data_IF_844935176964
#
_entry.id   IF_844935176964
#
_cell.length_a   1.000
_cell.length_b   1.000
_cell.length_c   1.000
_cell.angle_alpha   90.00
_cell.angle_beta   90.00
_cell.angle_gamma   90.00
#
_symmetry.space_group_name_H-M   'P 1'
#
loop_
_entity.id
_entity.type
_entity.pdbx_description
1 polymer ?
#
# COMPACT_ATOMS: atom_id res chain seq x y z
N UNK A 1 75.30 11.32 -18.96
CA UNK A 1 74.42 11.97 -20.03
C UNK A 1 72.84 11.90 -19.18
N UNK A 2 72.43 13.15 -18.26
CA UNK A 2 71.95 14.34 -18.68
C UNK A 2 70.25 13.90 -18.64
N UNK A 3 70.37 14.41 -17.55
CA UNK A 3 68.56 15.37 -17.16
C UNK A 3 67.62 15.53 -18.37
N UNK A 4 66.61 15.58 -17.83
CA UNK A 4 66.12 16.46 -16.52
C UNK A 4 64.41 16.97 -16.84
N UNK A 5 63.97 16.56 -15.88
CA UNK A 5 62.51 17.73 -14.84
C UNK A 5 61.67 18.46 -15.56
N UNK A 6 60.36 18.59 -15.04
CA UNK A 6 59.13 19.27 -15.60
C UNK A 6 59.11 20.70 -15.80
N UNK A 7 57.71 21.31 -16.52
CA UNK A 7 57.49 22.37 -16.61
C UNK A 7 55.87 23.04 -16.28
N UNK A 8 56.01 23.61 -15.18
CA UNK A 8 54.71 24.34 -15.03
C UNK A 8 55.08 26.28 -15.20
N UNK A 9 54.48 26.32 -15.54
CA UNK A 9 54.49 28.11 -15.82
C UNK A 9 53.10 28.82 -16.22
N UNK A 10 52.37 29.43 -15.27
CA UNK A 10 52.34 30.61 -14.45
C UNK A 10 51.73 31.31 -14.92
N UNK A 11 50.61 32.69 -14.65
CA UNK A 11 50.28 34.01 -14.61
C UNK A 11 49.85 34.44 -15.43
N UNK A 12 48.80 35.34 -15.80
CA UNK A 12 48.47 36.95 -16.39
C UNK A 12 46.86 36.78 -16.10
N UNK A 13 46.03 37.50 -14.74
CA UNK A 13 46.39 38.93 -14.49
C UNK A 13 46.23 39.77 -15.52
N UNK A 14 45.15 40.21 -15.95
CA UNK A 14 44.44 41.44 -16.56
C UNK A 14 43.37 42.09 -15.87
N UNK A 15 43.53 42.87 -15.23
CA UNK A 15 42.21 43.92 -14.84
C UNK A 15 41.13 44.13 -15.86
N UNK A 16 39.84 44.64 -15.68
CA UNK A 16 39.37 45.17 -16.73
C UNK A 16 37.85 45.48 -15.32
N UNK A 17 37.72 46.89 -15.51
CA UNK A 17 37.03 48.23 -14.21
C UNK A 17 35.61 47.85 -13.58
N UNK A 18 35.67 47.93 -12.61
CA UNK A 18 34.15 48.05 -12.20
C UNK A 18 33.62 49.36 -13.18
N UNK A 19 32.37 49.21 -13.28
CA UNK A 19 30.99 50.32 -13.66
C UNK A 19 30.08 50.13 -12.76
N UNK A 20 30.10 50.74 -11.90
CA UNK A 20 29.04 50.59 -10.55
C UNK A 20 28.18 51.27 -11.03
N UNK A 21 26.62 50.80 -10.93
CA UNK A 21 25.05 51.18 -11.18
C UNK A 21 24.07 50.54 -9.93
N UNK A 22 24.21 51.96 -9.41
CA UNK A 22 22.87 51.15 -8.09
C UNK A 22 21.27 51.37 -8.73
N UNK A 23 20.91 50.13 -8.37
CA UNK A 23 19.20 49.84 -8.95
C UNK A 23 19.04 48.96 -7.94
N UNK A 24 17.65 50.03 -7.05
CA UNK A 24 17.28 49.89 -5.55
C UNK A 24 16.58 48.84 -5.56
N UNK A 25 16.91 48.00 -4.17
CA UNK A 25 16.24 46.72 -3.69
C UNK A 25 15.36 47.19 -2.55
N UNK A 26 13.85 47.75 -3.34
CA UNK A 26 12.74 48.21 -2.57
C UNK A 26 11.82 47.57 -2.97
N UNK A 27 11.90 46.03 -3.01
CA UNK A 27 10.78 44.56 -3.05
C UNK A 27 10.17 45.25 -1.39
N UNK A 28 9.20 46.21 -1.56
CA UNK A 28 7.87 46.07 -0.52
C UNK A 28 7.58 44.51 -0.48
N UNK A 29 7.68 44.50 0.82
CA UNK A 29 7.13 42.90 1.14
C UNK A 29 6.02 43.52 1.06
N UNK A 30 4.91 42.97 0.53
CA UNK A 30 3.19 43.05 0.38
C UNK A 30 3.11 41.98 1.79
N UNK A 31 2.76 42.50 2.91
CA UNK A 31 1.66 41.90 3.94
C UNK A 31 0.71 40.98 3.57
N UNK A 32 1.01 39.19 4.15
CA UNK A 32 -0.25 38.61 3.29
C UNK A 32 -1.72 39.01 4.14
N UNK A 33 -2.20 39.65 3.29
CA UNK A 33 -3.91 40.01 4.25
C UNK A 33 -4.46 38.69 4.91
N UNK A 34 -4.35 39.16 5.98
CA UNK A 34 -5.38 38.44 7.22
C UNK A 34 -6.56 37.66 6.39
N UNK A 35 -6.36 36.17 6.19
CA UNK A 35 -7.48 35.75 6.13
C UNK A 35 -8.30 35.46 7.26
N UNK A 36 -9.29 35.52 7.19
CA UNK A 36 -10.45 35.53 8.47
C UNK A 36 -10.35 33.65 8.67
N UNK A 37 -10.00 33.01 9.78
CA UNK A 37 -9.93 31.80 10.23
C UNK A 37 -11.10 31.58 10.90
N UNK A 38 -12.14 31.42 10.15
CA UNK A 38 -13.72 30.59 10.22
C UNK A 38 -13.03 29.53 11.24
N UNK A 39 -13.49 29.31 12.71
CA UNK A 39 -13.27 28.26 13.07
C UNK A 39 -14.56 27.28 12.84
N UNK A 40 -14.42 25.99 12.07
CA UNK A 40 -15.10 25.16 11.54
C UNK A 40 -15.47 24.32 12.56
N UNK A 41 -16.89 24.66 13.54
CA UNK A 41 -17.29 24.03 14.15
C UNK A 41 -17.43 22.40 14.62
N UNK A 42 -16.83 21.94 14.94
CA UNK A 42 -16.52 20.40 14.56
C UNK A 42 -17.61 19.77 15.29
N UNK A 43 -18.82 19.11 14.52
CA UNK A 43 -19.88 18.70 14.68
C UNK A 43 -19.87 16.92 15.08
N UNK A 44 -20.55 16.74 15.96
CA UNK A 44 -20.14 15.59 17.45
C UNK A 44 -20.04 14.61 16.00
N UNK A 45 -19.35 13.74 15.94
CA UNK A 45 -18.83 12.07 14.89
C UNK A 45 -19.76 11.67 15.02
N UNK A 46 -21.21 11.26 14.56
CA UNK A 46 -22.29 10.38 14.23
C UNK A 46 -21.81 8.81 14.64
N UNK A 47 -22.02 8.33 15.49
CA UNK A 47 -22.05 7.12 16.22
C UNK A 47 -22.22 6.26 14.84
N UNK A 48 -21.71 5.11 14.14
CA UNK A 48 -21.33 4.43 13.20
C UNK A 48 -22.61 3.37 13.58
N UNK A 49 -23.78 3.32 12.69
CA UNK A 49 -24.75 2.03 12.24
C UNK A 49 -24.54 0.64 13.19
N UNK A 50 -22.58 0.68 12.73
CA UNK A 50 -22.17 -0.70 13.37
C UNK A 50 -22.45 -0.82 14.70
N UNK A 51 -21.28 0.38 15.11
CA UNK A 51 -21.47 0.54 16.91
C UNK A 51 -23.23 0.47 17.94
N UNK A 52 -23.88 1.06 16.96
CA UNK A 52 -25.35 0.90 17.41
C UNK A 52 -25.83 -0.28 17.64
N UNK A 53 -25.73 -1.40 16.43
CA UNK A 53 -25.86 -2.95 16.46
C UNK A 53 -25.24 -3.92 17.19
N UNK A 54 -23.78 -3.47 17.33
CA UNK A 54 -22.83 -4.06 18.08
C UNK A 54 -23.14 -4.00 19.97
N UNK A 55 -24.18 -2.75 19.81
CA UNK A 55 -24.34 -2.45 21.53
C UNK A 55 -25.92 -3.29 21.85
N UNK A 56 -26.68 -3.14 20.23
CA UNK A 56 -28.38 -3.77 20.80
C UNK A 56 -28.21 -4.91 20.62
N UNK A 57 -27.06 -5.81 20.25
CA UNK A 57 -26.95 -6.97 19.88
C UNK A 57 -26.36 -8.00 21.10
N UNK A 58 -25.84 -7.27 22.82
CA UNK A 58 -25.26 -7.66 23.95
C UNK A 58 -24.15 -8.55 23.14
N UNK A 59 -22.93 -8.04 22.17
CA UNK A 59 -22.29 -8.98 22.38
C UNK A 59 -20.99 -7.98 23.54
N UNK A 60 -21.39 -7.34 24.22
CA UNK A 60 -21.06 -6.98 25.78
C UNK A 60 -21.19 -7.96 26.80
N UNK A 61 -20.29 -9.13 26.85
CA UNK A 61 -20.67 -10.35 27.29
C UNK A 61 -19.28 -10.98 27.44
N UNK A 62 -18.63 -10.94 25.98
CA UNK A 62 -17.35 -11.91 26.09
C UNK A 62 -16.60 -11.70 26.76
N UNK A 63 -16.28 -10.37 26.82
CA UNK A 63 -15.00 -10.23 27.46
C UNK A 63 -15.34 -9.20 29.01
N UNK A 64 -14.64 -9.23 30.03
CA UNK A 64 -15.07 -8.26 30.77
C UNK A 64 -14.68 -7.22 30.78
N UNK A 65 -15.21 -5.74 31.65
CA UNK A 65 -15.02 -4.26 30.63
C UNK A 65 -13.31 -4.34 31.66
N UNK A 66 -12.90 -5.01 32.67
CA UNK A 66 -11.61 -5.15 33.36
C UNK A 66 -10.84 -5.38 32.14
N UNK A 67 -11.09 -6.90 31.35
CA UNK A 67 -10.14 -7.02 30.99
C UNK A 67 -9.76 -6.25 29.26
N UNK A 68 -11.12 -5.59 28.71
CA UNK A 68 -11.09 -4.64 27.91
C UNK A 68 -10.15 -3.87 27.73
N UNK A 69 -10.05 -3.38 29.28
CA UNK A 69 -9.12 -2.18 29.51
C UNK A 69 -7.31 -2.12 29.37
N UNK A 70 -7.41 -4.14 30.20
CA UNK A 70 -5.89 -4.14 30.33
C UNK A 70 -5.63 -4.26 29.07
N UNK A 71 -6.43 -5.24 28.07
CA UNK A 71 -5.65 -4.78 26.48
C UNK A 71 -5.66 -4.04 25.89
N UNK A 72 -6.58 -2.94 26.05
CA UNK A 72 -6.47 -1.80 25.49
C UNK A 72 -4.84 -1.01 26.15
N UNK A 73 -4.17 -1.39 26.91
CA UNK A 73 -3.14 -0.40 27.39
C UNK A 73 -2.01 -1.55 26.80
N UNK A 74 -2.18 -3.10 27.06
CA UNK A 74 -1.08 -3.83 26.33
C UNK A 74 -0.65 -3.38 24.71
N UNK A 75 -2.16 -3.28 24.18
CA UNK A 75 -1.65 -3.32 22.74
C UNK A 75 -0.75 -1.28 22.50
N UNK A 76 -1.41 -0.78 23.53
CA UNK A 76 -0.64 0.93 23.21
C UNK A 76 1.16 0.70 23.75
N UNK A 77 1.35 -0.59 24.95
CA UNK A 77 2.48 -0.45 25.52
C UNK A 77 3.20 -1.15 24.88
N UNK A 78 2.95 -1.98 24.01
CA UNK A 78 3.38 -2.45 22.63
C UNK A 78 3.94 -2.25 21.58
N UNK A 79 3.32 -1.02 20.69
CA UNK A 79 3.28 -0.28 19.71
C UNK A 79 4.79 0.48 20.37
N UNK A 80 4.40 0.72 21.52
CA UNK A 80 5.93 1.97 21.76
C UNK A 80 7.03 0.97 22.53
N UNK A 81 6.55 -0.79 22.27
CA UNK A 81 7.56 -1.18 22.79
C UNK A 81 8.06 -1.80 24.19
N UNK A 82 7.17 -1.04 25.13
CA UNK A 82 7.22 -0.81 26.16
C UNK A 82 6.79 -2.78 26.84
N UNK A 83 7.83 -3.23 26.63
CA UNK A 83 7.27 -5.20 26.61
C UNK A 83 7.34 -5.39 27.95
N UNK A 84 8.02 -4.77 28.77
CA UNK A 84 8.42 -5.03 30.41
C UNK A 84 6.91 -5.09 31.13
N UNK A 85 6.64 -3.48 30.80
CA UNK A 85 5.20 -3.19 31.31
C UNK A 85 3.87 -3.51 31.01
N UNK A 86 4.38 -4.11 29.43
CA UNK A 86 2.80 -4.90 28.57
C UNK A 86 3.02 -6.73 29.81
N UNK A 87 3.95 -7.31 29.69
CA UNK A 87 3.83 -8.49 30.40
C UNK A 87 3.43 -8.47 31.83
N UNK A 88 3.86 -7.39 32.76
CA UNK A 88 3.13 -7.07 33.86
C UNK A 88 1.61 -7.52 33.73
N UNK A 89 1.24 -6.57 32.67
CA UNK A 89 -0.15 -6.31 32.76
C UNK A 89 -1.22 -7.84 32.05
N UNK A 90 -0.23 -8.56 31.42
CA UNK A 90 -0.32 -10.05 30.76
C UNK A 90 -0.78 -10.82 31.97
N UNK A 91 0.04 -11.00 32.74
CA UNK A 91 0.03 -11.79 34.11
C UNK A 91 -1.60 -11.56 34.47
N UNK A 92 -1.68 -10.72 34.42
CA UNK A 92 -3.16 -10.29 35.89
C UNK A 92 -3.97 -10.15 34.92
N UNK A 93 -3.89 -10.75 33.70
CA UNK A 93 -5.69 -10.91 32.60
C UNK A 93 -6.04 -12.29 32.99
N UNK A 94 -7.70 -11.78 33.14
CA UNK A 94 -8.43 -13.17 33.95
C UNK A 94 -8.49 -13.74 32.64
N UNK A 95 -9.22 -13.36 31.51
CA UNK A 95 -9.88 -13.77 29.93
C UNK A 95 -7.93 -13.98 29.25
N UNK A 96 -8.25 -15.31 28.81
CA UNK A 96 -6.61 -15.23 27.61
C UNK A 96 -7.00 -15.03 26.26
N UNK A 97 -8.22 -14.79 25.98
CA UNK A 97 -8.85 -15.77 24.40
C UNK A 97 -8.35 -14.58 23.23
N UNK A 98 -7.73 -13.29 23.62
CA UNK A 98 -7.29 -12.18 22.91
C UNK A 98 -5.54 -12.25 22.56
N UNK A 99 -4.81 -12.95 23.59
CA UNK A 99 -3.29 -13.60 23.31
C UNK A 99 -3.08 -13.60 21.89
N UNK A 100 -3.44 -14.42 21.01
CA UNK A 100 -2.88 -14.73 19.90
C UNK A 100 -2.57 -13.46 19.17
N UNK A 101 -3.71 -12.40 18.98
CA UNK A 101 -3.20 -11.35 18.84
C UNK A 101 -2.35 -10.75 18.67
N UNK A 102 -2.50 -10.11 20.62
CA UNK A 102 -0.95 -9.64 21.42
C UNK A 102 0.16 -10.41 20.71
N UNK A 103 0.07 -11.46 21.22
CA UNK A 103 1.50 -12.49 20.56
C UNK A 103 2.31 -11.69 18.89
N UNK A 104 0.87 -11.27 17.97
CA UNK A 104 1.20 -11.59 16.68
C UNK A 104 1.79 -10.25 16.72
N UNK A 105 1.06 -8.88 17.29
CA UNK A 105 1.34 -8.04 17.53
C UNK A 105 3.33 -7.51 17.42
N UNK A 106 3.56 -8.20 19.00
CA UNK A 106 4.43 -8.38 19.02
C UNK A 106 5.58 -8.91 18.12
N UNK A 107 4.98 -9.86 17.74
CA UNK A 107 5.99 -10.47 16.76
C UNK A 107 6.73 -9.94 15.31
N UNK A 108 5.45 -9.11 14.60
CA UNK A 108 5.39 -8.44 13.70
C UNK A 108 5.59 -7.27 14.23
N UNK A 109 6.28 -6.25 15.45
CA UNK A 109 6.65 -5.49 14.98
C UNK A 109 8.10 -4.78 14.35
N UNK A 110 8.03 -3.55 13.72
CA UNK A 110 8.56 -3.14 12.54
C UNK A 110 10.11 -2.79 13.43
N UNK A 111 10.41 -2.36 14.48
CA UNK A 111 11.89 -1.90 15.00
C UNK A 111 11.90 -2.69 16.32
N UNK A 112 11.77 -2.14 17.09
CA UNK A 112 11.92 -2.75 19.17
C UNK A 112 11.73 -4.34 18.96
N UNK A 113 11.08 -5.26 18.40
CA UNK A 113 11.45 -6.77 18.51
C UNK A 113 11.58 -7.36 17.17
N UNK A 114 12.65 -8.77 17.68
CA UNK A 114 12.91 -9.45 16.70
C UNK A 114 12.69 -11.05 17.24
N UNK A 115 11.20 -11.25 16.46
CA UNK A 115 11.11 -12.76 17.12
C UNK A 115 11.79 -13.86 16.34
N UNK A 116 12.07 -14.81 16.96
CA UNK A 116 12.87 -16.02 17.06
C UNK A 116 12.10 -17.07 16.20
N UNK A 117 12.40 -18.18 15.40
CA UNK A 117 12.23 -19.44 14.74
C UNK A 117 11.16 -19.78 15.53
N UNK A 118 11.82 -20.22 16.94
CA UNK A 118 11.11 -21.22 18.13
C UNK A 118 9.75 -20.03 18.38
N UNK A 119 9.11 -18.98 18.61
CA UNK A 119 8.94 -18.11 18.90
C UNK A 119 7.47 -18.28 17.74
N UNK A 120 7.69 -18.12 16.87
CA UNK A 120 6.87 -17.94 15.56
C UNK A 120 6.59 -19.39 15.24
N UNK A 121 7.11 -20.42 14.72
CA UNK A 121 7.05 -22.06 15.11
C UNK A 121 5.33 -22.08 16.50
N UNK A 122 6.21 -21.86 17.60
CA UNK A 122 5.18 -22.30 18.86
C UNK A 122 4.04 -21.32 18.24
N UNK A 123 3.47 -20.46 18.32
CA UNK A 123 2.45 -19.22 17.69
C UNK A 123 1.71 -19.92 16.82
N UNK A 124 1.99 -20.44 15.66
CA UNK A 124 1.77 -20.98 14.59
C UNK A 124 1.10 -22.04 14.75
N UNK A 125 1.56 -22.79 15.21
CA UNK A 125 0.85 -24.55 16.00
C UNK A 125 -0.48 -24.14 16.99
N UNK A 126 -0.62 -22.99 17.25
CA UNK A 126 -1.69 -22.44 18.42
C UNK A 126 -2.72 -21.90 17.53
N UNK A 127 -2.34 -20.75 16.84
CA UNK A 127 -3.46 -19.80 15.84
C UNK A 127 -2.80 -19.92 14.61
N UNK A 128 -2.69 -20.76 14.10
CA UNK A 128 -2.71 -21.57 12.55
C UNK A 128 -3.81 -20.45 11.86
N UNK A 129 -5.29 -20.78 12.33
CA UNK A 129 -6.51 -19.90 12.10
C UNK A 129 -6.60 -18.53 11.86
N UNK A 130 -5.38 -17.74 12.42
CA UNK A 130 -6.08 -15.94 12.67
C UNK A 130 -5.29 -15.53 11.43
N UNK A 131 -5.91 -14.46 11.16
CA UNK A 131 -5.54 -13.50 9.97
C UNK A 131 -4.19 -13.21 9.95
N UNK A 132 -3.58 -12.83 11.06
CA UNK A 132 -1.96 -12.46 10.96
C UNK A 132 -0.99 -13.40 10.67
N UNK A 133 -1.78 -15.00 10.71
CA UNK A 133 -1.00 -16.31 10.44
C UNK A 133 0.25 -16.53 9.21
N UNK A 134 -0.73 -15.91 8.30
CA UNK A 134 0.00 -15.84 7.02
C UNK A 134 1.55 -14.81 6.80
N UNK A 135 0.95 -13.92 7.52
CA UNK A 135 2.58 -12.87 7.34
C UNK A 135 3.25 -13.58 8.71
N UNK A 136 2.88 -14.03 9.45
CA UNK A 136 4.13 -14.99 10.53
C UNK A 136 4.50 -16.40 9.97
N UNK A 137 3.67 -16.50 9.31
CA UNK A 137 4.45 -17.86 8.75
C UNK A 137 5.42 -18.05 7.72
N UNK A 138 5.00 -16.77 6.73
CA UNK A 138 6.03 -16.01 5.72
C UNK A 138 7.33 -15.60 6.75
N UNK A 139 6.91 -14.93 7.58
CA UNK A 139 8.09 -15.00 8.25
C UNK A 139 9.06 -15.62 9.25
N UNK A 140 8.35 -16.50 9.48
CA UNK A 140 8.90 -17.93 10.09
C UNK A 140 9.89 -18.68 8.86
N UNK A 141 9.25 -18.98 7.84
CA UNK A 141 10.17 -19.42 6.80
C UNK A 141 11.36 -18.50 6.38
N UNK A 142 11.54 -17.69 6.57
CA UNK A 142 12.79 -16.74 6.33
C UNK A 142 13.68 -16.70 6.75
N UNK A 143 13.00 -16.76 8.59
CA UNK A 143 14.36 -17.01 9.73
C UNK A 143 14.48 -18.50 10.28
N UNK A 144 14.13 -19.65 9.44
CA UNK A 144 14.09 -21.09 9.29
C UNK A 144 15.45 -21.32 9.27
N UNK A 145 16.11 -21.85 10.44
CA UNK A 145 17.10 -22.61 10.20
C UNK A 145 17.44 -23.50 9.76
N UNK A 146 18.24 -23.90 8.55
CA UNK A 146 18.11 -25.12 7.58
C UNK A 146 17.65 -26.92 8.41
N UNK A 147 17.90 -27.05 9.68
CA UNK A 147 18.00 -28.26 10.29
C UNK A 147 16.85 -28.24 11.24
N UNK A 148 16.02 -27.18 10.89
CA UNK A 148 14.58 -27.08 11.93
C UNK A 148 13.78 -27.50 11.16
N UNK A 149 12.48 -28.07 11.74
CA UNK A 149 10.94 -28.73 11.77
C UNK A 149 10.39 -27.60 11.07
N UNK A 150 9.39 -27.83 9.71
CA UNK A 150 8.57 -26.74 9.42
C UNK A 150 7.70 -26.43 9.96
N UNK A 151 7.32 -24.98 10.20
CA UNK A 151 5.95 -24.35 10.81
C UNK A 151 4.99 -25.02 10.40
N UNK A 152 3.29 -24.83 11.15
CA UNK A 152 2.65 -25.47 10.51
C UNK A 152 2.25 -24.27 9.56
N UNK A 153 1.08 -24.68 8.54
CA UNK A 153 0.83 -23.85 7.44
C UNK A 153 -0.85 -23.13 7.84
N UNK A 154 -0.52 -21.97 7.76
CA UNK A 154 -1.86 -21.43 8.01
C UNK A 154 -2.83 -22.03 7.66
N UNK A 155 -4.24 -21.95 8.39
CA UNK A 155 -5.64 -22.06 7.91
C UNK A 155 -6.35 -21.11 7.78
N UNK A 156 -7.25 -21.15 6.65
CA UNK A 156 -8.24 -20.10 6.42
C UNK A 156 -7.32 -19.55 5.60
N UNK A 157 -8.57 -19.22 4.01
CA UNK A 157 -8.56 -18.35 2.82
C UNK A 157 -8.13 -16.86 3.05
N UNK A 158 -6.99 -16.37 2.77
CA UNK A 158 -7.35 -14.83 3.06
C UNK A 158 -8.44 -14.76 2.35
N UNK A 159 -9.14 -13.68 2.53
CA UNK A 159 -10.44 -12.96 1.48
C UNK A 159 -10.08 -12.25 0.48
N UNK A 160 -9.12 -12.63 -0.40
CA UNK A 160 -8.83 -11.83 -1.27
C UNK A 160 -9.92 -11.49 -2.58
N UNK A 161 -11.06 -11.33 -1.94
CA UNK A 161 -12.75 -10.97 -2.88
C UNK A 161 -12.64 -10.00 -3.29
N UNK A 162 -12.84 -9.80 -4.62
CA UNK A 162 -12.61 -8.43 -5.31
C UNK A 162 -14.43 -7.49 -4.82
N UNK A 163 -14.71 -7.72 -3.75
CA UNK A 163 -16.33 -7.59 -3.55
C UNK A 163 -17.12 -7.64 -4.13
N UNK A 164 -17.29 -9.37 -5.14
CA UNK A 164 -18.12 -9.54 -5.77
C UNK A 164 -18.49 -10.48 -4.39
N UNK A 165 -19.74 -10.77 -3.84
CA UNK A 165 -20.51 -11.53 -3.32
C UNK A 165 -20.37 -12.78 -3.28
N UNK A 166 -19.51 -13.31 -3.82
CA UNK A 166 -19.34 -15.12 -3.93
C UNK A 166 -20.23 -15.53 -4.30
N UNK A 167 -21.44 -14.89 -5.06
CA UNK A 167 -22.57 -15.90 -6.43
C UNK A 167 -21.50 -15.90 -7.16
N UNK A 168 -21.47 -17.21 -7.23
CA UNK A 168 -20.99 -17.85 -8.94
C UNK A 168 -22.13 -17.87 -9.80
N UNK A 169 -22.69 -16.52 -10.27
CA UNK A 169 -24.01 -16.37 -10.51
C UNK A 169 -24.30 -17.45 -11.86
N UNK A 170 -23.88 -18.33 -11.72
CA UNK A 170 -23.74 -19.54 -13.11
C UNK A 170 -23.10 -19.10 -14.24
N UNK A 171 -22.77 -17.51 -14.35
CA UNK A 171 -22.46 -16.91 -15.78
C UNK A 171 -20.86 -17.28 -15.61
N UNK A 172 -20.63 -18.26 -16.47
CA UNK A 172 -19.50 -18.65 -17.21
C UNK A 172 -18.66 -16.85 -17.64
N UNK A 173 -17.96 -16.14 -16.98
CA UNK A 173 -17.59 -14.92 -17.68
C UNK A 173 -17.00 -15.10 -18.85
N UNK A 174 -18.32 -15.01 -19.69
CA UNK A 174 -17.55 -14.76 -21.23
C UNK A 174 -16.65 -13.95 -21.21
N UNK A 175 -15.21 -14.57 -21.65
CA UNK A 175 -14.08 -14.46 -22.21
C UNK A 175 -13.31 -15.10 -23.30
N UNK A 176 -14.10 -14.23 -23.98
CA UNK A 176 -13.70 -15.14 -25.72
C UNK A 176 -12.53 -14.58 -25.89
N UNK A 177 -11.49 -15.16 -26.91
CA UNK A 177 -10.30 -14.86 -27.36
C UNK A 177 -10.22 -15.13 -28.79
N UNK A 178 -9.56 -14.39 -29.66
CA UNK A 178 -9.44 -14.81 -30.90
C UNK A 178 -8.18 -15.87 -31.14
N UNK A 179 -8.96 -16.88 -31.87
CA UNK A 179 -7.65 -17.86 -32.24
C UNK A 179 -6.63 -17.31 -32.93
N UNK A 180 -5.43 -16.99 -32.30
CA UNK A 180 -4.24 -16.26 -32.93
C UNK A 180 -2.55 -17.03 -32.83
N UNK A 181 -1.93 -16.97 -33.99
CA UNK A 181 -0.44 -17.67 -33.66
C UNK A 181 0.72 -16.94 -32.39
N UNK A 182 1.05 -17.52 -32.80
CA UNK A 182 2.56 -16.98 -31.46
C UNK A 182 2.24 -15.94 -31.83
N UNK A 183 3.30 -15.28 -32.74
CA UNK A 183 3.65 -13.94 -33.30
C UNK A 183 2.60 -12.61 -32.84
N UNK A 184 1.18 -13.33 -33.43
CA UNK A 184 -0.07 -12.11 -33.44
C UNK A 184 -0.74 -12.34 -31.67
N UNK A 185 -0.12 -13.54 -30.86
CA UNK A 185 -0.43 -13.28 -29.22
C UNK A 185 0.74 -12.43 -28.91
N UNK A 186 1.93 -12.23 -29.19
CA UNK A 186 3.12 -11.52 -28.72
C UNK A 186 2.70 -10.11 -28.63
N UNK A 187 2.11 -9.76 -30.19
CA UNK A 187 2.39 -8.26 -30.42
C UNK A 187 0.66 -8.15 -29.80
N UNK A 188 -0.32 -8.93 -29.42
CA UNK A 188 -1.34 -8.30 -28.72
C UNK A 188 -1.50 -7.89 -27.61
N UNK A 189 -0.33 -8.81 -26.69
CA UNK A 189 0.24 -8.53 -25.40
C UNK A 189 1.10 -7.00 -25.67
N UNK A 190 1.68 -6.76 -26.81
CA UNK A 190 2.74 -6.25 -26.56
C UNK A 190 1.61 -4.83 -26.89
N UNK A 191 0.86 -4.38 -27.27
CA UNK A 191 -0.52 -3.78 -27.67
C UNK A 191 -1.50 -3.33 -26.13
N UNK A 192 -1.20 -4.47 -25.55
CA UNK A 192 -2.35 -4.34 -24.13
C UNK A 192 -1.65 -3.63 -23.06
N UNK A 193 -0.01 -4.11 -23.04
CA UNK A 193 0.97 -3.26 -22.09
C UNK A 193 0.86 -1.81 -22.71
N UNK A 194 1.05 -1.36 -24.20
CA UNK A 194 1.38 -0.02 -24.49
C UNK A 194 -0.05 0.49 -24.20
N UNK A 195 -1.54 -0.04 -24.41
CA UNK A 195 -2.91 0.73 -23.83
C UNK A 195 -2.47 0.35 -22.52
N UNK A 196 -2.46 -0.14 -21.57
CA UNK A 196 -2.20 0.23 -19.65
C UNK A 196 -1.09 1.57 -19.65
N UNK A 197 -0.26 1.08 -20.55
CA UNK A 197 1.12 1.98 -20.09
C UNK A 197 0.18 3.26 -20.27
N UNK A 198 -0.56 3.66 -21.38
CA UNK A 198 -0.77 5.37 -21.73
C UNK A 198 -2.12 5.69 -20.78
N UNK A 199 -3.23 4.54 -19.84
CA UNK A 199 -3.99 4.85 -19.21
C UNK A 199 -3.05 5.48 -17.61
N UNK A 200 -1.93 4.43 -17.15
CA UNK A 200 -1.47 5.05 -16.23
C UNK A 200 -0.21 6.31 -16.73
N UNK A 201 -0.25 7.11 -17.65
CA UNK A 201 0.13 7.97 -17.96
C UNK A 201 -0.58 9.21 -17.78
N UNK A 202 -2.31 8.71 -18.16
CA UNK A 202 -3.09 9.83 -18.38
C UNK A 202 -2.87 10.06 -19.88
N UNK A 203 -2.46 9.22 -20.92
CA UNK A 203 -2.59 9.52 -22.41
C UNK A 203 -3.53 9.10 -23.52
N UNK A 204 -4.59 9.49 -22.78
CA UNK A 204 -6.27 9.10 -23.28
C UNK A 204 -6.46 9.37 -24.94
N UNK A 205 -5.31 10.43 -25.39
CA UNK A 205 -5.77 10.45 -27.19
C UNK A 205 -5.16 9.51 -27.60
N UNK A 206 -3.69 9.32 -27.22
CA UNK A 206 -2.62 8.02 -27.54
C UNK A 206 -3.61 6.75 -27.44
N UNK A 207 -4.06 6.63 -26.23
CA UNK A 207 -4.89 5.45 -25.92
C UNK A 207 -6.35 5.28 -27.43
N UNK A 208 -6.87 6.08 -27.48
CA UNK A 208 -7.82 6.29 -28.18
C UNK A 208 -7.93 6.03 -29.75
N UNK A 209 -6.56 6.38 -30.10
CA UNK A 209 -6.01 6.09 -31.41
C UNK A 209 -5.83 5.11 -31.39
N UNK A 210 -4.89 4.12 -29.97
CA UNK A 210 -4.45 3.07 -30.46
C UNK A 210 -5.81 1.83 -30.27
N UNK A 211 -6.84 2.28 -29.56
CA UNK A 211 -8.25 1.03 -29.74
C UNK A 211 -8.60 1.31 -30.95
N UNK A 212 -8.60 2.30 -31.87
CA UNK A 212 -9.23 2.72 -33.01
C UNK A 212 -8.33 1.99 -33.85
N UNK A 213 -6.85 1.41 -34.04
CA UNK A 213 -5.76 1.19 -35.03
C UNK A 213 -6.85 -0.16 -35.81
N UNK A 214 -6.70 -0.27 -36.90
CA UNK A 214 -6.97 -1.66 -37.86
C UNK A 214 -6.26 -3.01 -36.95
N UNK A 215 -5.04 -2.67 -36.40
CA UNK A 215 -4.37 -3.42 -36.13
C UNK A 215 -4.94 -4.05 -34.93
N UNK A 216 -5.30 -3.52 -34.05
CA UNK A 216 -5.83 -3.14 -32.72
C UNK A 216 -7.53 -4.68 -32.94
N UNK A 217 -8.46 -3.93 -34.33
CA UNK A 217 -9.28 -4.73 -33.91
C UNK A 217 -9.29 -6.22 -34.99
N UNK A 218 -7.98 -5.73 -35.51
CA UNK A 218 -8.02 -7.46 -36.24
C UNK A 218 -7.46 -8.52 -35.27
N UNK A 219 -6.71 -8.16 -34.27
CA UNK A 219 -6.14 -9.16 -33.01
C UNK A 219 -7.04 -9.00 -31.80
N UNK A 220 -7.54 -8.00 -31.50
CA UNK A 220 -8.36 -8.02 -30.05
C UNK A 220 -9.99 -8.47 -30.32
N UNK A 221 -10.57 -9.54 -29.29
CA UNK A 221 -12.13 -10.00 -29.69
C UNK A 221 -13.02 -8.78 -29.31
N UNK A 222 -14.05 -8.59 -30.00
CA UNK A 222 -14.96 -7.35 -29.50
C UNK A 222 -15.14 -7.07 -28.17
N UNK A 223 -15.66 -8.23 -27.36
CA UNK A 223 -15.46 -7.67 -26.13
C UNK A 223 -14.26 -7.29 -25.25
N UNK A 224 -13.16 -7.66 -25.58
CA UNK A 224 -11.92 -7.39 -25.25
C UNK A 224 -11.24 -5.84 -25.59
N UNK A 225 -11.94 -5.38 -26.82
CA UNK A 225 -12.16 -3.97 -27.19
C UNK A 225 -13.32 -3.34 -26.55
N UNK A 226 -14.27 -3.40 -26.16
CA UNK A 226 -15.19 -3.55 -25.06
C UNK A 226 -14.94 -2.95 -23.65
N UNK A 227 -14.12 -4.03 -23.27
CA UNK A 227 -13.35 -3.65 -22.18
C UNK A 227 -12.61 -2.64 -22.32
N UNK A 228 -11.53 -2.23 -23.16
CA UNK A 228 -10.51 -1.43 -23.52
C UNK A 228 -11.25 -0.14 -23.55
N UNK A 229 -12.19 -0.33 -23.98
CA UNK A 229 -13.56 1.34 -24.01
C UNK A 229 -13.80 1.30 -22.94
N UNK A 230 -14.24 0.34 -21.79
CA UNK A 230 -14.73 0.77 -20.50
C UNK A 230 -13.10 0.94 -19.77
N UNK A 231 -12.40 0.75 -20.00
CA UNK A 231 -11.20 1.26 -19.42
C UNK A 231 -10.89 2.91 -19.97
N UNK A 232 -10.83 3.56 -21.32
CA UNK A 232 -10.89 4.53 -21.60
C UNK A 232 -11.86 5.48 -21.12
N UNK A 233 -12.96 4.72 -20.47
CA UNK A 233 -14.06 5.45 -20.08
C UNK A 233 -13.41 6.13 -19.01
N UNK A 234 -13.60 4.94 -17.69
CA UNK A 234 -12.91 5.09 -16.37
C UNK A 234 -11.69 6.03 -16.16
N UNK A 235 -10.50 5.67 -17.04
CA UNK A 235 -9.49 7.03 -17.55
C UNK A 235 -10.25 8.54 -17.78
N UNK A 236 -11.42 8.67 -18.73
CA UNK A 236 -11.54 9.85 -18.89
C UNK A 236 -12.26 10.53 -17.73
N UNK A 237 -13.15 9.70 -17.10
CA UNK A 237 -14.09 9.72 -15.20
C UNK A 237 -13.04 10.44 -14.81
N UNK A 238 -11.87 9.54 -14.45
CA UNK A 238 -11.04 10.05 -13.47
C UNK A 238 -10.48 11.51 -13.58
N UNK A 239 -10.09 11.79 -14.82
CA UNK A 239 -9.71 12.68 -15.79
C UNK A 239 -10.53 13.94 -15.52
N UNK A 240 -11.84 13.74 -14.75
CA UNK A 240 -12.57 14.99 -15.13
C UNK A 240 -12.83 15.52 -16.79
N UNK A 241 -12.68 14.45 -17.58
CA UNK A 241 -13.07 14.99 -18.92
C UNK A 241 -14.47 13.73 -19.83
N UNK A 242 -15.18 13.92 -18.62
CA UNK A 242 -16.76 13.31 -19.21
C UNK A 242 -17.82 13.84 -19.94
N UNK A 243 -17.40 15.44 -20.00
CA UNK A 243 -17.77 16.19 -20.81
C UNK A 243 -18.13 15.85 -22.28
N UNK A 244 -18.55 15.12 -23.00
CA UNK A 244 -18.78 14.76 -24.60
C UNK A 244 -19.44 15.95 -24.99
#
# INVERSE_FOLDING_TARGET
MILSSPTKILFGSTFVALISLPMGMDRAFAAPKSAKVETVKLEPVQESQSAKLLRAANITGVLSATDISRYRVIFKLQVNGEWRAADKIIKILDDRILMGHVMAQRYLHPTKYRSRYKELKAWLDQYADHPQAHRLYKLALKRRPKNWKMPKKPTGSFNNGSGHDGRNLGYAFYNPRRKLNRAQRQERRGLDRRMRYYLRKGWTKSYKKLVRSKRVNQLFHPVELDRSKSRLAQGYYGDNRDQW
#
